data_IF_389746784667
#
_entry.id   IF_389746784667
#
_cell.length_a   1.000
_cell.length_b   1.000
_cell.length_c   1.000
_cell.angle_alpha   90.00
_cell.angle_beta   90.00
_cell.angle_gamma   90.00
#
_symmetry.space_group_name_H-M   'P 1'
#
loop_
_entity.id
_entity.type
_entity.pdbx_description
1 polymer ?
#
# COMPACT_ATOMS: atom_id res chain seq x y z
N UNK A 1 20.10 4.00 -12.78
CA UNK A 1 19.94 5.30 -12.56
C UNK A 1 18.82 5.73 -11.18
N UNK A 2 19.33 6.47 -10.22
CA UNK A 2 18.40 6.59 -8.87
C UNK A 2 17.80 7.81 -9.34
N UNK A 3 17.13 7.74 -8.98
CA UNK A 3 15.55 8.74 -8.96
C UNK A 3 15.14 9.19 -7.51
N UNK A 4 15.28 9.99 -6.97
CA UNK A 4 14.67 10.55 -5.49
C UNK A 4 13.67 11.84 -5.47
N UNK A 5 12.73 11.43 -4.59
CA UNK A 5 11.55 11.96 -4.66
C UNK A 5 11.42 12.29 -3.26
N UNK A 6 10.82 13.57 -2.24
CA UNK A 6 11.09 13.66 -0.78
C UNK A 6 10.73 12.30 0.17
N UNK A 7 9.72 11.66 -0.23
CA UNK A 7 9.04 10.21 0.32
C UNK A 7 9.30 8.98 -0.39
N UNK A 8 9.77 9.04 -1.60
CA UNK A 8 9.94 8.00 -2.11
C UNK A 8 11.90 8.14 -3.35
N UNK A 9 12.16 6.70 -3.39
CA UNK A 9 13.17 6.93 -4.33
C UNK A 9 13.14 5.53 -4.99
N UNK A 10 13.38 5.85 -6.00
CA UNK A 10 13.21 4.19 -7.11
C UNK A 10 14.63 4.44 -8.11
N UNK A 11 15.44 2.57 -8.04
CA UNK A 11 16.32 2.52 -9.13
C UNK A 11 15.91 1.47 -9.87
N UNK A 12 16.19 1.35 -10.96
CA UNK A 12 16.16 0.59 -11.98
C UNK A 12 17.06 -0.45 -12.34
N UNK A 13 16.74 -1.86 -12.42
CA UNK A 13 18.23 -2.90 -12.44
C UNK A 13 18.43 -3.02 -13.88
N UNK A 14 19.59 -4.19 -13.95
CA UNK A 14 19.93 -4.85 -14.88
C UNK A 14 18.77 -5.37 -15.92
N UNK A 15 17.84 -6.14 -14.99
CA UNK A 15 16.66 -6.61 -15.86
C UNK A 15 15.52 -5.99 -16.07
N UNK A 16 15.80 -4.69 -15.93
CA UNK A 16 14.47 -3.04 -16.64
C UNK A 16 13.70 -3.71 -15.39
N UNK A 17 13.62 -3.79 -13.79
CA UNK A 17 12.61 -3.98 -12.83
C UNK A 17 13.09 -2.97 -12.25
N UNK A 18 11.87 -1.66 -11.71
CA UNK A 18 11.84 -0.87 -11.25
C UNK A 18 11.18 -1.15 -9.22
N UNK A 19 12.52 -0.34 -8.52
CA UNK A 19 12.15 -1.04 -7.00
C UNK A 19 12.13 0.53 -6.57
N UNK A 20 11.10 0.61 -6.08
CA UNK A 20 10.27 1.60 -5.74
C UNK A 20 9.98 1.73 -4.13
N UNK A 21 10.96 2.28 -3.14
CA UNK A 21 10.88 3.04 -2.13
C UNK A 21 10.46 3.79 -1.57
N UNK A 22 9.59 3.36 -0.28
CA UNK A 22 8.83 4.71 0.24
C UNK A 22 9.59 4.61 1.76
N UNK A 23 9.75 6.09 1.92
CA UNK A 23 10.50 6.63 3.20
C UNK A 23 10.01 7.32 3.40
N UNK A 24 8.82 7.57 3.76
CA UNK A 24 8.85 9.35 3.86
C UNK A 24 9.45 9.96 4.94
N UNK A 25 9.95 11.00 4.49
CA UNK A 25 10.62 12.16 5.16
C UNK A 25 10.47 12.77 6.78
N UNK A 26 11.42 12.93 7.58
CA UNK A 26 10.89 13.37 8.87
C UNK A 26 9.95 12.74 9.67
N UNK A 27 9.97 11.01 9.31
CA UNK A 27 8.56 10.57 10.07
C UNK A 27 9.09 9.24 10.37
N UNK A 28 8.59 8.39 11.62
CA UNK A 28 9.52 7.49 11.73
C UNK A 28 8.47 5.93 11.12
N UNK A 29 7.69 6.35 10.99
CA UNK A 29 6.59 5.25 10.08
C UNK A 29 6.39 6.04 8.75
N UNK A 30 5.24 5.16 7.40
CA UNK A 30 5.57 5.66 6.71
C UNK A 30 3.82 5.69 6.36
N UNK A 31 3.16 6.95 6.06
CA UNK A 31 1.99 7.07 5.77
C UNK A 31 1.31 7.66 4.49
N UNK A 32 -0.04 7.50 4.14
CA UNK A 32 0.36 8.03 2.56
C UNK A 32 -0.73 9.69 3.25
N UNK A 33 -0.04 10.60 2.71
CA UNK A 33 -0.54 11.71 3.16
C UNK A 33 -0.43 12.59 1.68
N UNK A 34 -1.06 13.48 1.23
CA UNK A 34 -1.22 14.16 -0.12
C UNK A 34 0.11 14.30 -0.80
N UNK A 35 1.17 14.60 -0.01
CA UNK A 35 2.37 15.04 -0.55
C UNK A 35 2.96 13.42 -1.19
N UNK A 36 2.76 12.24 -0.04
CA UNK A 36 3.56 10.80 -0.61
C UNK A 36 2.71 10.31 -2.14
N UNK A 37 1.14 10.75 -1.79
CA UNK A 37 0.23 10.26 -3.11
C UNK A 37 0.26 10.95 -4.55
N UNK A 38 0.78 11.83 -4.19
CA UNK A 38 1.24 13.12 -5.20
C UNK A 38 2.71 12.28 -6.33
N UNK A 39 3.32 12.45 -5.27
CA UNK A 39 5.18 12.07 -5.55
C UNK A 39 4.31 10.09 -6.34
N UNK A 40 3.74 9.51 -5.85
CA UNK A 40 3.66 7.88 -6.35
C UNK A 40 2.80 8.52 -7.92
N UNK A 41 2.05 9.37 -8.07
CA UNK A 41 1.05 9.56 -8.92
C UNK A 41 2.09 9.82 -10.16
N UNK A 42 2.91 10.83 -9.87
CA UNK A 42 4.10 11.30 -10.48
C UNK A 42 4.84 10.14 -11.00
N UNK A 43 5.44 9.23 -9.89
CA UNK A 43 6.65 8.12 -9.89
C UNK A 43 6.23 7.45 -11.22
N UNK A 44 4.43 7.01 -11.02
CA UNK A 44 3.82 5.98 -12.24
C UNK A 44 3.90 6.12 -13.35
N UNK A 45 3.25 7.47 -13.68
CA UNK A 45 3.26 8.24 -15.10
C UNK A 45 4.78 8.68 -15.28
N UNK A 46 5.72 8.74 -14.64
CA UNK A 46 7.35 8.34 -15.22
C UNK A 46 7.73 6.97 -15.60
N UNK A 47 7.14 6.02 -14.92
CA UNK A 47 7.57 4.72 -14.78
C UNK A 47 7.05 3.99 -16.25
N UNK A 48 5.73 4.41 -16.70
CA UNK A 48 5.37 3.83 -17.53
C UNK A 48 5.80 4.48 -19.08
N UNK A 49 6.86 5.13 -18.94
CA UNK A 49 7.58 5.65 -20.20
C UNK A 49 8.13 4.69 -20.03
N UNK A 50 9.29 4.15 -19.28
CA UNK A 50 9.95 3.42 -19.40
C UNK A 50 9.84 1.54 -19.56
N UNK A 51 8.66 1.42 -19.48
CA UNK A 51 7.96 0.39 -19.57
C UNK A 51 8.77 -1.12 -19.19
N UNK A 52 8.49 -0.94 -17.53
CA UNK A 52 9.29 -2.18 -16.80
C UNK A 52 8.85 -3.31 -17.43
N UNK A 53 10.05 -4.15 -16.98
CA UNK A 53 9.51 -5.65 -16.77
C UNK A 53 8.45 -5.82 -15.75
N UNK A 54 8.74 -5.08 -14.59
CA UNK A 54 7.99 -5.02 -13.20
C UNK A 54 8.45 -3.97 -12.13
N UNK A 55 7.85 -4.31 -11.53
CA UNK A 55 7.68 -2.94 -10.13
C UNK A 55 7.44 -3.87 -8.95
N UNK A 56 8.60 -3.48 -8.08
CA UNK A 56 8.52 -4.05 -6.68
C UNK A 56 8.51 -2.45 -5.40
N UNK A 57 7.22 -2.68 -5.01
CA UNK A 57 7.09 -1.63 -3.81
C UNK A 57 7.20 -1.97 -2.45
N UNK A 58 8.22 -1.31 -1.95
CA UNK A 58 8.53 -1.72 -0.47
C UNK A 58 8.94 -0.37 0.25
N UNK A 59 9.03 -0.73 2.14
CA UNK A 59 9.44 0.26 2.42
C UNK A 59 10.66 0.51 3.02
N UNK A 60 11.39 1.57 2.77
CA UNK A 60 12.65 1.87 4.09
C UNK A 60 12.62 2.19 5.36
N UNK A 61 11.64 2.26 6.11
CA UNK A 61 11.42 2.13 7.40
C UNK A 61 11.67 0.41 7.74
N UNK A 62 12.11 0.10 9.06
CA UNK A 62 12.18 -1.01 9.75
C UNK A 62 10.93 -1.21 10.30
N UNK A 63 10.47 -0.30 10.73
CA UNK A 63 8.94 -0.63 11.75
C UNK A 63 8.05 -1.35 11.05
N UNK A 64 8.03 -0.93 9.67
CA UNK A 64 6.90 -1.49 8.65
C UNK A 64 6.86 -0.99 7.37
N UNK A 65 5.59 -1.36 7.08
CA UNK A 65 5.58 -0.85 5.19
C UNK A 65 4.90 0.25 4.97
N UNK A 66 3.67 0.21 5.45
CA UNK A 66 2.79 1.52 5.37
C UNK A 66 1.55 1.28 7.09
N UNK A 67 1.32 2.54 7.61
CA UNK A 67 0.16 2.78 8.79
C UNK A 67 -0.77 2.95 8.18
N UNK A 68 -1.15 3.45 6.92
CA UNK A 68 -2.46 4.04 6.70
C UNK A 68 -2.32 5.26 6.10
N UNK A 69 -3.27 5.95 5.78
CA UNK A 69 -3.89 7.42 5.41
C UNK A 69 -3.32 8.39 6.47
N UNK A 70 -2.62 10.06 6.12
CA UNK A 70 -2.56 10.69 7.35
C UNK A 70 -3.54 10.99 7.78
N UNK A 71 -4.51 10.31 9.11
CA UNK A 71 -5.75 10.95 9.29
C UNK A 71 -5.79 12.54 9.84
N UNK A 72 -4.39 13.28 10.02
CA UNK A 72 -4.71 14.81 10.60
C UNK A 72 -5.08 15.48 9.07
N UNK A 73 -4.45 15.00 7.90
CA UNK A 73 -4.86 15.87 6.72
C UNK A 73 -6.25 15.62 6.50
N UNK A 74 -7.39 14.88 7.18
CA UNK A 74 -9.15 14.51 7.35
C UNK A 74 -9.66 15.90 8.58
N UNK A 75 -8.49 15.94 9.12
CA UNK A 75 -9.02 16.85 10.26
C UNK A 75 -8.94 18.25 10.10
N UNK A 76 -11.20 18.90 10.22
CA UNK A 76 -11.25 20.00 9.49
C UNK A 76 -11.91 19.92 8.60
N UNK A 77 -12.07 19.38 7.31
CA UNK A 77 -12.55 18.89 6.22
C UNK A 77 -14.04 19.52 6.81
N UNK A 78 -14.41 20.44 6.05
CA UNK A 78 -15.68 20.67 6.60
C UNK A 78 -16.46 20.54 4.89
N UNK A 79 -16.21 20.50 4.04
CA UNK A 79 -16.53 20.57 2.90
C UNK A 79 -16.77 19.28 2.16
N UNK A 80 -18.04 18.58 1.84
CA UNK A 80 -18.14 17.43 1.54
C UNK A 80 -17.13 17.15 0.27
N UNK A 81 -17.34 17.78 -0.86
CA UNK A 81 -16.87 18.11 -1.81
C UNK A 81 -15.54 17.46 -2.16
N UNK A 82 -14.50 18.55 -1.21
CA UNK A 82 -13.42 18.55 -1.21
C UNK A 82 -12.92 16.97 -0.81
N UNK A 83 -13.36 16.60 0.71
CA UNK A 83 -13.39 15.32 1.15
C UNK A 83 -13.77 14.04 0.03
N UNK A 84 -14.74 14.38 -0.99
CA UNK A 84 -14.96 13.27 -1.89
C UNK A 84 -13.89 13.55 -3.13
N UNK A 85 -13.61 14.43 -3.32
CA UNK A 85 -12.17 14.65 -4.65
C UNK A 85 -10.94 14.13 -3.91
N UNK A 86 -10.71 14.19 -2.30
CA UNK A 86 -9.67 13.43 -1.78
C UNK A 86 -9.17 11.81 -1.66
N UNK A 87 -10.34 11.50 -1.79
CA UNK A 87 -11.00 9.98 -1.57
C UNK A 87 -11.15 9.54 -3.49
N UNK A 88 -11.58 10.18 -4.39
CA UNK A 88 -11.92 9.60 -5.54
C UNK A 88 -10.05 9.93 -6.09
N UNK A 89 -9.01 10.98 -5.52
CA UNK A 89 -7.51 10.81 -6.03
C UNK A 89 -6.99 9.79 -5.52
N UNK A 90 -7.06 9.12 -4.25
CA UNK A 90 -6.67 8.12 -3.92
C UNK A 90 -7.15 7.15 -5.22
N UNK A 91 -8.22 6.89 -4.77
CA UNK A 91 -8.93 5.69 -5.32
C UNK A 91 -8.25 5.47 -7.01
N UNK A 92 -8.57 6.62 -7.56
CA UNK A 92 -8.01 7.30 -9.42
C UNK A 92 -5.95 6.17 -9.17
N UNK A 93 -5.57 6.44 -7.96
CA UNK A 93 -4.32 6.29 -7.84
C UNK A 93 -3.91 4.62 -7.71
N UNK A 94 -4.92 4.02 -6.94
CA UNK A 94 -4.80 2.63 -6.50
C UNK A 94 -5.17 2.53 -8.12
N UNK A 95 -6.31 2.50 -8.61
CA UNK A 95 -6.83 1.91 -9.76
C UNK A 95 -5.72 2.20 -10.84
N UNK A 96 -5.05 3.10 -10.97
CA UNK A 96 -3.61 3.41 -11.87
C UNK A 96 -2.55 2.41 -11.49
N UNK A 97 -2.31 2.16 -10.43
CA UNK A 97 -1.25 0.90 -10.04
C UNK A 97 -2.51 -0.63 -10.37
N UNK A 98 -3.25 -0.79 -10.33
CA UNK A 98 -3.71 -2.02 -10.46
C UNK A 98 -3.90 -2.38 -11.92
N UNK A 99 -3.90 -1.14 -12.47
CA UNK A 99 -4.34 -1.20 -14.51
C UNK A 99 -2.67 -1.10 -14.75
N UNK A 100 -1.82 -1.35 -14.28
CA UNK A 100 -0.28 -1.27 -14.97
C UNK A 100 -0.28 -2.64 -15.78
N UNK A 101 0.85 -2.25 -16.97
CA UNK A 101 1.05 -3.56 -17.73
C UNK A 101 1.77 -4.59 -17.47
N UNK A 102 2.29 -3.91 -16.41
CA UNK A 102 3.80 -4.64 -15.78
C UNK A 102 3.75 -5.50 -14.48
N UNK A 103 3.75 -6.35 -14.56
CA UNK A 103 3.91 -7.37 -12.61
C UNK A 103 4.04 -5.96 -11.65
N UNK A 104 3.48 -6.48 -10.64
CA UNK A 104 3.44 -5.09 -9.63
C UNK A 104 3.93 -6.14 -8.39
N UNK A 105 4.33 -5.91 -7.44
CA UNK A 105 5.05 -6.39 -6.47
C UNK A 105 5.08 -5.88 -5.26
N UNK A 106 4.39 -6.03 -3.82
CA UNK A 106 4.40 -4.97 -2.29
C UNK A 106 5.16 -6.47 -1.83
N UNK A 107 6.16 -5.74 -0.77
CA UNK A 107 7.14 -6.65 0.20
C UNK A 107 6.58 -5.45 1.49
N UNK A 108 6.03 -6.29 2.11
CA UNK A 108 5.47 -5.70 3.49
C UNK A 108 6.58 -6.57 4.56
N UNK A 109 7.17 -5.64 4.90
CA UNK A 109 8.24 -5.77 6.02
C UNK A 109 7.88 -6.01 7.84
N UNK A 110 6.72 -5.61 7.92
CA UNK A 110 5.92 -5.43 9.27
C UNK A 110 4.26 -4.67 8.98
N UNK A 111 3.89 -3.86 9.56
CA UNK A 111 2.52 -3.77 9.44
C UNK A 111 2.31 -2.92 7.88
N UNK A 112 1.10 -3.27 7.71
CA UNK A 112 0.40 -2.63 6.49
C UNK A 112 -0.98 -2.38 6.88
N UNK A 113 -1.40 -1.65 7.11
CA UNK A 113 -2.95 -1.14 7.82
C UNK A 113 -3.46 -0.02 6.93
N UNK A 114 -4.88 -0.44 6.89
CA UNK A 114 -5.81 1.07 6.11
C UNK A 114 -5.22 1.30 4.85
N UNK A 115 -5.21 2.15 4.07
CA UNK A 115 -4.75 2.72 3.13
C UNK A 115 -3.02 1.93 2.72
N UNK A 116 -2.70 1.55 3.63
CA UNK A 116 -1.13 0.49 3.29
C UNK A 116 -1.51 -0.91 2.73
N UNK A 117 -2.44 -1.46 3.55
CA UNK A 117 -3.03 -2.46 3.18
C UNK A 117 -3.81 -2.15 1.56
N UNK A 118 -4.32 -1.22 1.71
CA UNK A 118 -5.08 -0.41 0.02
C UNK A 118 -3.96 -0.54 -0.44
N UNK A 119 -3.23 -0.12 -0.73
CA UNK A 119 -1.77 0.07 -1.56
C UNK A 119 -1.40 -1.23 -2.24
N UNK A 120 -1.02 -1.98 -0.80
CA UNK A 120 -0.58 -3.27 -1.33
C UNK A 120 -1.61 -4.25 -1.96
N UNK A 121 -2.98 -4.43 -1.41
CA UNK A 121 -4.00 -4.68 -2.71
C UNK A 121 -4.05 -4.50 -4.15
N UNK A 122 -3.81 -3.16 -4.49
CA UNK A 122 -3.55 -2.69 -5.43
C UNK A 122 -2.48 -3.24 -6.32
N UNK A 123 -1.32 -4.17 -5.79
CA UNK A 123 -0.36 -4.53 -6.40
C UNK A 123 -1.11 -6.08 -6.62
N UNK A 124 -0.48 -6.57 -7.42
CA UNK A 124 -0.99 -8.07 -7.99
C UNK A 124 0.20 -8.71 -7.42
N UNK A 125 0.69 -8.76 -6.55
CA UNK A 125 1.37 -9.80 -5.63
C UNK A 125 2.09 -8.97 -4.72
N UNK A 126 1.64 -9.80 -3.36
CA UNK A 126 2.00 -9.30 -1.55
C UNK A 126 3.02 -10.34 -1.39
N UNK A 127 4.06 -9.86 -1.26
CA UNK A 127 5.55 -11.10 -0.24
C UNK A 127 5.02 -9.78 1.25
N UNK A 128 4.87 -10.82 1.89
CA UNK A 128 5.57 -10.85 3.79
C UNK A 128 6.61 -10.92 4.16
N UNK A 129 7.78 -10.37 4.50
CA UNK A 129 8.47 -10.60 5.39
C UNK A 129 8.54 -10.96 6.57
N UNK A 130 9.18 -12.31 6.72
CA UNK A 130 8.83 -13.04 8.19
C UNK A 130 9.09 -12.75 9.26
N UNK A 131 8.34 -12.01 10.28
CA UNK A 131 8.69 -10.84 11.30
C UNK A 131 7.42 -11.31 12.24
N UNK A 132 7.59 -11.84 13.47
CA UNK A 132 6.55 -11.82 14.42
C UNK A 132 4.85 -10.37 14.90
N UNK A 133 5.93 -9.70 14.25
CA UNK A 133 5.36 -8.11 14.98
C UNK A 133 4.37 -7.72 13.51
N UNK A 134 4.59 -8.56 12.13
CA UNK A 134 3.63 -7.82 11.30
C UNK A 134 2.17 -7.90 11.23
N UNK A 135 1.73 -6.94 11.08
CA UNK A 135 -0.32 -7.06 11.46
C UNK A 135 -0.35 -6.85 9.91
N UNK A 136 -1.64 -7.10 10.03
CA UNK A 136 -2.65 -6.67 8.39
C UNK A 136 -3.50 -6.58 8.51
N UNK A 137 -4.50 -4.97 8.40
CA UNK A 137 -5.45 -4.59 8.77
C UNK A 137 -6.55 -3.62 8.25
N UNK A 138 -7.92 -3.25 7.79
CA UNK A 138 -8.49 -2.19 7.95
C UNK A 138 -9.36 -1.84 8.98
N UNK A 139 -8.11 -0.89 9.74
CA UNK A 139 -8.78 -0.12 10.93
C UNK A 139 -10.09 0.80 10.86
N UNK A 140 -10.25 1.11 9.79
CA UNK A 140 -11.24 2.70 9.63
C UNK A 140 -12.16 2.37 10.42
N UNK A 141 -12.94 1.31 10.67
CA UNK A 141 -14.26 1.17 11.54
C UNK A 141 -13.92 2.09 12.52
N UNK A 142 -12.73 1.85 13.09
CA UNK A 142 -12.32 2.01 14.68
C UNK A 142 -12.04 3.72 14.77
N UNK A 143 -12.36 4.67 13.67
CA UNK A 143 -12.32 5.87 13.37
C UNK A 143 -13.84 6.41 13.05
N UNK A 144 -14.38 4.97 12.75
CA UNK A 144 -16.35 5.35 12.27
C UNK A 144 -15.88 5.89 11.03
N UNK A 145 -15.03 5.29 9.93
CA UNK A 145 -14.67 5.16 8.88
C UNK A 145 -14.76 4.00 8.05
N UNK A 146 -15.03 4.10 7.01
CA UNK A 146 -14.56 2.70 5.94
C UNK A 146 -13.41 2.50 5.23
N UNK A 147 -12.84 1.43 4.39
CA UNK A 147 -11.30 1.72 3.42
C UNK A 147 -12.04 3.00 2.51
N UNK A 148 -10.77 3.53 1.97
CA UNK A 148 -11.15 4.93 1.52
C UNK A 148 -10.92 4.72 -0.35
N UNK A 149 -9.77 4.00 -0.61
CA UNK A 149 -9.02 3.82 -1.39
C UNK A 149 -9.49 2.27 -2.48
N UNK A 150 -10.29 1.53 -1.99
CA UNK A 150 -10.77 0.93 -2.80
C UNK A 150 -10.78 -0.61 -2.18
N UNK A 151 -10.28 -0.69 -1.00
CA UNK A 151 -10.21 -1.70 -0.12
C UNK A 151 -11.60 -2.28 0.36
N UNK A 152 -12.54 -1.73 0.08
CA UNK A 152 -14.23 -2.16 0.33
C UNK A 152 -14.01 -3.01 -0.77
N UNK A 153 -13.13 -2.80 -2.25
CA UNK A 153 -13.70 -3.80 -3.02
C UNK A 153 -12.26 -4.92 -3.55
N UNK A 154 -11.38 -4.45 -3.22
CA UNK A 154 -9.89 -5.00 -2.93
C UNK A 154 -10.18 -6.33 -2.50
N UNK A 155 -10.54 -5.79 -1.33
CA UNK A 155 -10.33 -7.07 -0.02
C UNK A 155 -11.53 -8.26 -0.53
N UNK A 156 -12.55 -8.18 -1.03
CA UNK A 156 -13.56 -8.77 -1.63
C UNK A 156 -13.41 -9.80 -2.82
N UNK A 157 -12.35 -9.02 -3.34
CA UNK A 157 -11.97 -9.71 -5.00
C UNK A 157 -10.81 -11.15 -4.07
N UNK A 158 -9.87 -10.51 -3.21
CA UNK A 158 -8.84 -11.04 -2.84
C UNK A 158 -9.20 -12.05 -1.78
N UNK A 159 -9.81 -12.05 -1.12
CA UNK A 159 -9.99 -12.94 0.19
C UNK A 159 -11.40 -13.51 0.05
N UNK A 160 -12.43 -13.15 -0.58
CA UNK A 160 -14.19 -13.54 -0.13
C UNK A 160 -14.64 -12.92 0.68
N UNK A 161 -15.73 -12.99 0.45
CA UNK A 161 -16.72 -11.37 1.29
C UNK A 161 -16.61 -11.99 2.82
N UNK A 162 -16.87 -12.97 3.12
CA UNK A 162 -16.76 -13.53 4.61
C UNK A 162 -15.13 -12.59 4.96
N UNK A 163 -14.08 -13.40 4.13
CA UNK A 163 -12.78 -12.35 5.51
C UNK A 163 -12.41 -11.00 5.14
N UNK A 164 -12.74 -10.53 4.05
CA UNK A 164 -13.24 -8.78 3.79
C UNK A 164 -14.26 -8.41 5.35
N UNK A 165 -15.46 -8.97 5.02
CA UNK A 165 -16.28 -8.57 6.22
C UNK A 165 -15.75 -8.35 7.14
N UNK A 166 -14.68 -9.24 7.65
CA UNK A 166 -14.47 -9.66 8.86
C UNK A 166 -13.59 -8.82 9.38
N UNK A 167 -12.47 -8.41 8.41
CA UNK A 167 -11.63 -7.71 8.85
C UNK A 167 -11.92 -5.86 8.63
N UNK A 168 -12.75 -5.71 7.88
CA UNK A 168 -13.07 -4.12 7.81
C UNK A 168 -14.54 -3.92 8.64
N UNK A 169 -15.36 -4.55 9.01
CA UNK A 169 -16.01 -4.54 10.03
C UNK A 169 -16.03 -4.84 11.78
N UNK A 170 -14.42 -5.42 11.99
CA UNK A 170 -13.67 -5.40 13.35
C UNK A 170 -13.29 -4.57 13.76
N UNK A 171 -12.19 -4.35 12.30
CA UNK A 171 -10.61 -3.58 12.53
C UNK A 171 -10.33 -3.98 12.89
N UNK A 172 -10.21 -5.19 13.29
CA UNK A 172 -8.88 -6.17 14.37
C UNK A 172 -8.22 -6.48 13.25
N UNK A 173 -6.59 -5.95 13.21
CA UNK A 173 -5.80 -6.87 12.45
C UNK A 173 -5.65 -7.93 12.40
N UNK A 174 -5.06 -8.92 11.44
CA UNK A 174 -4.81 -10.27 11.35
C UNK A 174 -3.42 -9.99 11.50
N UNK A 175 -2.82 -11.60 11.58
CA UNK A 175 -1.51 -12.05 11.30
C UNK A 175 -1.06 -12.62 10.25
N UNK A 176 0.35 -12.26 9.65
CA UNK A 176 0.69 -12.82 8.64
C UNK A 176 -0.17 -14.13 7.96
N UNK A 177 0.03 -14.98 9.12
CA UNK A 177 -0.35 -16.47 9.00
C UNK A 177 -1.96 -16.33 8.24
N UNK A 178 -2.25 -15.79 9.33
CA UNK A 178 -3.75 -15.75 9.26
C UNK A 178 -4.07 -15.49 7.41
N UNK A 179 -3.37 -13.92 7.24
CA UNK A 179 -3.61 -12.98 6.27
C UNK A 179 -3.17 -13.79 4.72
N UNK A 180 -2.38 -15.04 5.21
CA UNK A 180 -1.64 -16.17 4.29
C UNK A 180 -2.67 -16.74 3.82
N UNK A 181 -3.36 -17.63 4.88
CA UNK A 181 -4.58 -18.58 4.55
C UNK A 181 -5.81 -17.56 3.76
N UNK A 182 -6.15 -16.53 4.08
CA UNK A 182 -7.24 -15.70 4.09
C UNK A 182 -6.86 -15.46 2.34
N UNK A 183 -5.77 -15.37 1.65
CA UNK A 183 -5.42 -14.66 0.66
C UNK A 183 -5.43 -13.17 0.85
N UNK A 184 -4.90 -12.56 1.65
CA UNK A 184 -4.71 -11.11 2.26
C UNK A 184 -3.02 -10.93 1.08
N UNK A 185 -2.37 -11.73 1.37
CA UNK A 185 -0.99 -11.96 1.31
C UNK A 185 -0.80 -13.30 0.32
N UNK A 186 0.76 -13.44 -0.89
CA UNK A 186 0.70 -14.49 -1.43
C UNK A 186 1.84 -15.66 -1.19
N UNK A 187 2.43 -14.56 -0.07
CA UNK A 187 3.55 -15.41 0.17
C UNK A 187 4.07 -14.76 1.55
N UNK A 188 5.19 -15.64 2.40
CA UNK A 188 5.72 -15.27 3.66
C UNK A 188 6.92 -15.93 3.07
N UNK A 189 8.35 -14.73 3.09
CA UNK A 189 9.83 -15.33 2.75
C UNK A 189 10.42 -14.78 4.07
N UNK A 190 11.43 -15.09 3.56
CA UNK A 190 12.44 -14.61 4.64
C UNK A 190 13.43 -13.69 4.27
N UNK A 191 14.11 -12.46 5.11
CA UNK A 191 14.51 -11.58 4.88
C UNK A 191 15.49 -11.18 3.87
N UNK A 192 16.18 -12.56 3.90
CA UNK A 192 17.37 -12.59 2.98
C UNK A 192 16.60 -12.85 1.70
N UNK A 193 15.56 -13.69 0.94
CA UNK A 193 15.04 -14.27 0.17
C UNK A 193 14.36 -13.55 -0.94
N UNK A 194 14.38 -12.44 -0.60
CA UNK A 194 12.90 -11.22 -1.37
C UNK A 194 13.71 -10.16 -2.48
N UNK A 195 15.20 -9.99 -2.59
CA UNK A 195 15.81 -9.44 -3.36
C UNK A 195 16.49 -10.08 -4.20
#
# INVERSE_FOLDING_TARGET
>A
MNHSFNNWNYKIDDKNIVWLCIDKNNSNANVLSADVLQELQAILKEIDNFKPTGLVIYSGKQTGFIMGADINEFIGINDPDKAYEIIRQGQKLMDKLESTAYPTVCVINGFALGGGLELAMACQYRLCLKNDRSIIGLPEVQLGLHPGFGGTIRAVKIAGVRSAMNLMLTGKPITTKKALKQGFINKICDQNEWR
#
